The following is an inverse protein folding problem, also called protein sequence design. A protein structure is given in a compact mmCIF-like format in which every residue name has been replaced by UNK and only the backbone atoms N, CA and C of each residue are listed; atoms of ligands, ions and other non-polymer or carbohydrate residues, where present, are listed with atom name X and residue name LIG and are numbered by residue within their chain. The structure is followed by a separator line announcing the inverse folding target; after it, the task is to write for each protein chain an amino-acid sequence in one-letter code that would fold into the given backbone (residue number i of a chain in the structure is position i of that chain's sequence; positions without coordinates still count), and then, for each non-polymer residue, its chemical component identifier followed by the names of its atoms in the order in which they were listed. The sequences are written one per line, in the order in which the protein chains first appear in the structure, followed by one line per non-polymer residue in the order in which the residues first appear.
data_IF_024737378748
#
_entry.id   IF_024737378748
#
_cell.length_a   1.000
_cell.length_b   1.000
_cell.length_c   1.000
_cell.angle_alpha   90.00
_cell.angle_beta   90.00
_cell.angle_gamma   90.00
#
_symmetry.space_group_name_H-M   'P 1'
#
loop_
_entity.id
_entity.type
_entity.pdbx_description
1 polymer ?
#
# COMPACT_ATOMS: atom_id res chain seq x y z
N UNK A 1 -24.58 39.69 -34.33
CA UNK A 1 -23.53 39.35 -33.72
C UNK A 1 -23.50 38.86 -32.62
N UNK A 2 -23.29 37.41 -32.58
CA UNK A 2 -23.10 36.73 -31.26
C UNK A 2 -21.88 35.53 -31.30
N UNK A 3 -20.68 35.96 -31.17
CA UNK A 3 -19.18 35.29 -30.88
C UNK A 3 -19.62 33.72 -30.05
N UNK A 4 -19.51 33.01 -31.04
CA UNK A 4 -19.61 31.21 -30.71
C UNK A 4 -18.32 30.81 -30.04
N UNK A 5 -18.56 30.75 -28.53
CA UNK A 5 -16.91 29.74 -27.64
C UNK A 5 -17.26 28.45 -28.13
N UNK A 6 -16.00 28.30 -28.72
CA UNK A 6 -15.54 27.28 -29.19
C UNK A 6 -15.86 26.06 -28.09
N UNK A 7 -15.81 24.95 -28.99
CA UNK A 7 -16.16 23.56 -28.50
C UNK A 7 -14.91 23.06 -28.69
N UNK A 8 -14.22 22.99 -27.66
CA UNK A 8 -12.95 22.27 -27.11
C UNK A 8 -13.68 20.65 -26.78
N UNK A 9 -12.98 19.84 -27.76
CA UNK A 9 -13.11 18.34 -27.32
C UNK A 9 -13.11 17.83 -25.84
N UNK A 10 -14.14 17.16 -25.33
CA UNK A 10 -13.99 16.55 -23.90
C UNK A 10 -13.01 15.61 -23.95
N UNK A 11 -13.01 15.12 -25.19
CA UNK A 11 -12.19 13.89 -25.31
C UNK A 11 -10.04 14.71 -24.75
N UNK A 12 -10.37 15.84 -25.07
CA UNK A 12 -8.92 16.60 -25.68
C UNK A 12 -8.46 16.74 -23.68
N UNK A 13 -9.90 17.03 -23.25
CA UNK A 13 -9.59 17.77 -21.90
C UNK A 13 -9.74 16.67 -20.58
N UNK A 14 -10.29 15.33 -21.35
CA UNK A 14 -10.34 14.10 -20.63
C UNK A 14 -9.07 13.13 -20.54
N UNK A 15 -8.36 13.28 -21.65
CA UNK A 15 -6.96 12.46 -21.90
C UNK A 15 -5.84 13.68 -21.13
N UNK A 16 -5.99 14.90 -20.65
CA UNK A 16 -4.86 15.75 -20.40
C UNK A 16 -4.73 15.35 -18.75
N UNK A 17 -6.44 15.00 -17.96
CA UNK A 17 -6.65 14.71 -16.49
C UNK A 17 -5.92 13.57 -16.37
N UNK A 18 -5.88 12.49 -17.46
CA UNK A 18 -5.35 11.19 -16.85
C UNK A 18 -3.71 11.29 -16.68
N UNK A 19 -3.22 11.65 -17.88
CA UNK A 19 -1.59 12.38 -18.48
C UNK A 19 -1.19 12.53 -16.90
N UNK A 20 -1.73 14.04 -16.12
CA UNK A 20 -1.89 14.50 -15.41
C UNK A 20 -1.92 14.07 -14.32
N UNK A 21 -2.44 13.17 -13.94
CA UNK A 21 -2.79 12.06 -12.90
C UNK A 21 -1.57 10.60 -13.02
N UNK A 22 -1.65 9.79 -13.97
CA UNK A 22 -0.07 9.05 -13.68
C UNK A 22 1.14 9.57 -14.08
N UNK A 23 1.62 10.81 -14.28
CA UNK A 23 2.90 11.15 -13.80
C UNK A 23 2.83 11.86 -12.57
N UNK A 24 1.69 12.46 -11.36
CA UNK A 24 1.55 12.83 -10.37
C UNK A 24 1.30 11.43 -9.41
N UNK A 25 0.91 10.28 -10.32
CA UNK A 25 1.20 9.10 -9.42
C UNK A 25 2.35 8.04 -9.11
N UNK A 26 3.29 8.61 -10.28
CA UNK A 26 5.02 7.82 -10.32
C UNK A 26 5.79 8.90 -9.89
N UNK A 27 5.49 10.27 -9.70
CA UNK A 27 6.37 11.03 -8.70
C UNK A 27 5.71 11.02 -7.46
N UNK A 28 4.80 10.86 -7.05
CA UNK A 28 4.01 10.24 -5.53
C UNK A 28 5.01 9.21 -5.19
N UNK A 29 4.79 8.12 -5.54
CA UNK A 29 4.96 6.77 -5.23
C UNK A 29 6.63 6.29 -5.18
N UNK A 30 7.52 7.72 -6.06
CA UNK A 30 8.47 7.63 -5.76
C UNK A 30 9.58 6.10 -7.05
N UNK A 31 8.44 5.56 -7.58
CA UNK A 31 8.52 4.54 -8.69
C UNK A 31 9.09 4.88 -9.74
N UNK A 32 9.93 5.89 -10.25
CA UNK A 32 10.21 6.52 -11.25
C UNK A 32 11.80 5.37 -11.58
N UNK A 33 12.54 5.24 -10.66
CA UNK A 33 13.64 4.03 -10.80
C UNK A 33 13.37 2.53 -11.11
N UNK A 34 11.92 2.45 -11.30
CA UNK A 34 11.29 1.20 -11.66
C UNK A 34 10.95 1.40 -13.17
N UNK A 35 10.19 2.48 -13.91
CA UNK A 35 10.16 2.83 -15.10
C UNK A 35 11.44 2.49 -16.05
N UNK A 36 12.52 2.99 -15.05
CA UNK A 36 13.84 2.85 -16.10
C UNK A 36 14.31 1.25 -15.69
N UNK A 37 13.89 0.75 -14.96
CA UNK A 37 14.64 -0.69 -14.38
C UNK A 37 13.89 -2.06 -15.31
N UNK A 38 12.78 -1.10 -15.50
CA UNK A 38 11.82 -2.52 -15.86
C UNK A 38 11.08 -2.36 -17.44
N UNK A 39 11.99 -0.80 -18.01
CA UNK A 39 11.78 -0.67 -19.23
C UNK A 39 10.30 -0.13 -19.19
N UNK A 40 9.26 0.17 -18.59
CA UNK A 40 8.20 0.75 -18.39
C UNK A 40 8.03 2.25 -19.30
N UNK A 41 7.15 2.55 -19.61
CA UNK A 41 7.11 4.11 -20.68
C UNK A 41 5.99 4.31 -20.09
N UNK A 42 5.91 5.23 -18.71
CA UNK A 42 4.80 6.23 -18.77
C UNK A 42 4.90 7.55 -20.02
N UNK A 43 3.85 6.71 -20.82
CA UNK A 43 3.93 7.76 -21.96
C UNK A 43 4.01 9.37 -21.84
N UNK A 44 5.11 9.84 -22.21
CA UNK A 44 4.66 11.11 -22.92
C UNK A 44 4.42 11.33 -24.30
N UNK A 45 3.13 12.00 -24.43
CA UNK A 45 2.80 12.35 -25.54
C UNK A 45 3.22 13.38 -26.60
N UNK A 46 4.46 13.33 -27.14
CA UNK A 46 4.73 13.73 -28.63
C UNK A 46 3.81 13.60 -29.18
N UNK A 47 2.07 14.01 -29.50
CA UNK A 47 1.87 14.45 -30.49
C UNK A 47 1.06 12.88 -30.96
N UNK A 48 -0.33 12.39 -30.45
CA UNK A 48 -1.46 11.70 -31.40
C UNK A 48 -1.00 10.60 -32.31
N UNK A 49 -0.19 9.71 -31.97
CA UNK A 49 -0.45 8.38 -31.95
C UNK A 49 -0.80 7.50 -30.85
N UNK A 50 -1.90 6.80 -31.56
CA UNK A 50 -2.74 5.43 -30.79
C UNK A 50 -1.50 4.55 -30.32
N UNK A 51 -1.48 3.58 -28.77
CA UNK A 51 -0.77 3.29 -29.02
C UNK A 51 -0.18 1.95 -29.65
N UNK A 52 0.76 1.50 -29.95
CA UNK A 52 1.14 0.52 -30.64
C UNK A 52 0.42 -0.65 -30.34
N UNK A 53 -0.26 -1.70 -31.45
CA UNK A 53 -0.92 -2.55 -30.73
C UNK A 53 0.47 -3.97 -29.71
N UNK A 54 0.01 -4.08 -28.25
CA UNK A 54 0.81 -4.65 -27.88
C UNK A 54 1.04 -3.89 -26.63
N UNK A 55 0.72 -3.04 -25.70
CA UNK A 55 1.49 -2.91 -24.94
C UNK A 55 0.05 -2.50 -23.73
N UNK A 56 0.44 -3.27 -22.58
CA UNK A 56 -0.25 -3.14 -21.44
C UNK A 56 -0.52 -2.54 -20.62
N UNK A 57 -1.32 -1.94 -19.93
CA UNK A 57 -1.77 -1.16 -18.31
C UNK A 57 -0.72 -1.25 -17.12
N UNK A 58 0.37 -0.95 -16.60
CA UNK A 58 1.17 -2.43 -15.55
C UNK A 58 -0.34 -2.76 -14.35
N UNK A 59 -0.28 -3.93 -14.99
CA UNK A 59 -1.15 -4.23 -13.86
C UNK A 59 -0.42 -5.08 -12.81
N UNK A 60 -1.27 -4.43 -11.40
CA UNK A 60 -0.33 -4.79 -10.07
C UNK A 60 -0.42 -6.60 -10.37
N UNK A 61 1.11 -7.22 -9.92
CA UNK A 61 0.47 -8.57 -9.71
C UNK A 61 -0.78 -8.74 -9.09
N UNK A 62 -1.99 -9.97 -9.42
CA UNK A 62 -2.23 -9.91 -7.98
C UNK A 62 -1.68 -10.72 -7.16
N UNK A 63 -2.53 -10.96 -5.47
CA UNK A 63 -1.73 -11.09 -4.81
C UNK A 63 -1.05 -12.71 -4.81
N UNK A 64 -1.51 -13.95 -6.00
CA UNK A 64 -0.97 -14.91 -6.34
C UNK A 64 0.05 -15.05 -7.46
N UNK A 65 0.26 -13.66 -8.04
CA UNK A 65 1.18 -13.41 -8.82
C UNK A 65 3.07 -12.68 -8.56
N UNK A 66 2.97 -12.90 -7.01
CA UNK A 66 4.17 -12.36 -6.82
C UNK A 66 5.39 -13.27 -6.46
N UNK A 67 6.36 -12.66 -6.96
CA UNK A 67 7.20 -13.33 -7.37
C UNK A 67 8.67 -12.42 -6.71
N UNK A 68 9.61 -13.00 -6.56
CA UNK A 68 11.04 -12.58 -5.95
C UNK A 68 11.12 -11.25 -6.72
N UNK A 69 11.31 -10.81 -7.62
CA UNK A 69 11.14 -9.67 -9.08
C UNK A 69 10.26 -8.89 -8.46
N UNK A 70 9.32 -8.92 -8.25
CA UNK A 70 8.04 -7.86 -7.80
C UNK A 70 7.88 -7.62 -7.02
N UNK A 71 8.07 -8.09 -5.53
CA UNK A 71 7.98 -8.29 -4.13
C UNK A 71 8.02 -7.03 -3.88
N UNK A 72 9.22 -6.17 -4.12
CA UNK A 72 9.35 -4.45 -3.40
C UNK A 72 7.85 -3.97 -4.07
N UNK A 73 7.50 -3.99 -5.06
CA UNK A 73 6.62 -3.24 -5.64
C UNK A 73 5.24 -3.65 -4.83
N UNK A 74 4.56 -5.42 -4.81
CA UNK A 74 3.94 -5.50 -4.02
C UNK A 74 3.73 -5.62 -2.56
N UNK A 75 4.94 -5.14 -1.97
CA UNK A 75 4.92 -5.10 -0.63
C UNK A 75 4.58 -3.15 -0.17
N UNK A 76 5.07 -2.02 -1.53
CA UNK A 76 4.71 -1.14 -1.41
C UNK A 76 3.54 -1.03 -1.66
N UNK A 77 2.99 -1.59 -2.83
CA UNK A 77 1.07 -1.25 -2.93
C UNK A 77 0.49 -1.75 -1.68
N UNK A 78 0.21 -3.11 -0.80
CA UNK A 78 -0.13 -3.40 -0.17
C UNK A 78 0.08 -2.31 1.26
N UNK A 79 1.85 -1.93 1.10
CA UNK A 79 1.69 -0.64 2.44
C UNK A 79 0.24 0.25 2.19
N UNK A 80 0.86 0.89 0.69
CA UNK A 80 -0.16 1.82 0.23
C UNK A 80 -1.53 1.40 0.70
N UNK A 81 -2.29 0.25 0.24
CA UNK A 81 -3.78 0.24 0.59
C UNK A 81 -4.37 -0.67 1.99
N UNK A 82 -2.85 -0.66 2.59
CA UNK A 82 -3.50 -1.53 3.79
C UNK A 82 -2.95 -0.76 4.79
N UNK A 83 -2.07 0.36 4.91
CA UNK A 83 -1.77 1.26 5.74
C UNK A 83 -2.24 2.56 5.69
N UNK A 84 -2.65 3.04 4.30
CA UNK A 84 -3.05 3.98 3.53
C UNK A 84 -4.23 3.55 2.93
N UNK A 85 -5.37 2.97 3.27
CA UNK A 85 -6.56 3.38 2.57
C UNK A 85 -7.60 4.63 2.36
N UNK A 86 -7.32 5.02 1.30
CA UNK A 86 -7.88 6.05 0.64
C UNK A 86 -7.29 7.83 1.04
N UNK A 87 -5.91 7.49 1.59
CA UNK A 87 -4.66 8.35 2.01
C UNK A 87 -5.14 8.77 3.79
N UNK A 88 -5.43 7.21 4.79
CA UNK A 88 -5.73 7.62 5.92
C UNK A 88 -4.76 6.63 6.27
N UNK A 89 -4.37 6.92 7.58
CA UNK A 89 -3.33 6.55 8.25
C UNK A 89 -4.00 5.36 9.02
N UNK A 90 -4.40 4.04 9.35
CA UNK A 90 -4.59 3.40 10.30
C UNK A 90 -3.71 2.87 11.43
N UNK A 91 -2.69 4.11 11.81
CA UNK A 91 -2.49 4.14 12.83
C UNK A 91 -2.15 5.80 13.46
N UNK A 92 -4.13 6.35 13.68
CA UNK A 92 -4.51 7.17 14.29
C UNK A 92 -4.26 7.18 15.56
N UNK A 93 -4.31 6.22 16.23
CA UNK A 93 -3.35 5.82 17.48
C UNK A 93 -2.18 4.88 16.99
N UNK A 94 -1.44 4.98 17.72
CA UNK A 94 -0.14 4.27 17.51
C UNK A 94 0.12 2.74 18.03
N UNK A 95 0.30 1.80 17.11
CA UNK A 95 0.36 0.17 17.02
C UNK A 95 1.69 0.56 18.36
N UNK A 96 1.47 -0.03 19.26
CA UNK A 96 2.32 -0.46 20.33
C UNK A 96 3.37 -2.24 19.91
N UNK A 97 4.11 -2.05 20.19
CA UNK A 97 5.18 -3.37 19.61
C UNK A 97 3.81 -4.72 20.66
N UNK A 98 4.35 -5.76 19.76
CA UNK A 98 3.45 -7.24 19.34
C UNK A 98 1.83 -6.69 19.78
N UNK A 99 1.04 -5.52 18.86
CA UNK A 99 -0.18 -5.17 18.60
C UNK A 99 -0.44 -5.26 17.04
N UNK A 100 -1.63 -5.88 16.84
CA UNK A 100 -1.95 -6.35 15.56
C UNK A 100 -3.64 -5.88 15.51
N UNK A 101 -3.90 -5.95 13.85
CA UNK A 101 -5.41 -5.95 13.93
C UNK A 101 -5.20 -7.04 12.48
N UNK A 102 -6.37 -7.32 12.14
CA UNK A 102 -6.86 -8.43 10.86
C UNK A 102 -8.39 -7.47 10.56
N UNK A 103 -8.36 -7.47 8.85
CA UNK A 103 -9.60 -6.78 8.11
C UNK A 103 -9.90 -7.85 7.28
N UNK A 104 -11.52 -7.77 7.05
CA UNK A 104 -11.96 -8.17 5.83
C UNK A 104 -11.96 -7.26 4.62
N UNK A 105 -11.69 -7.42 3.43
CA UNK A 105 -11.34 -6.42 2.37
C UNK A 105 -12.59 -6.68 1.46
N UNK A 106 -13.66 -5.57 0.81
CA UNK A 106 -14.15 -6.55 -0.01
C UNK A 106 -14.34 -5.56 -0.96
N UNK A 107 -14.03 -5.53 -2.14
CA UNK A 107 -14.46 -4.89 -3.54
C UNK A 107 -12.18 -4.95 -3.99
N UNK A 108 -11.80 -5.12 -3.48
CA UNK A 108 -10.43 -5.73 -3.43
C UNK A 108 -9.92 -6.68 -4.26
N UNK A 109 -9.30 -6.81 -5.37
CA UNK A 109 -8.68 -8.23 -6.10
C UNK A 109 -7.38 -8.32 -5.29
N UNK A 110 -6.37 -7.60 -4.49
CA UNK A 110 -5.36 -8.07 -4.06
C UNK A 110 -5.12 -8.81 -2.57
N UNK A 111 -6.91 -9.11 -2.51
CA UNK A 111 -7.05 -10.11 -1.29
C UNK A 111 -8.63 -9.72 -0.50
N UNK A 112 -8.79 -11.13 0.06
CA UNK A 112 -10.13 -10.47 0.58
C UNK A 112 -9.99 -11.02 2.59
N UNK A 113 -8.49 -10.44 2.63
CA UNK A 113 -8.38 -10.51 4.42
C UNK A 113 -6.76 -9.42 4.15
N UNK A 114 -7.19 -9.30 5.29
CA UNK A 114 -5.02 -8.39 5.87
C UNK A 114 -4.68 -8.54 7.27
N UNK A 115 -4.09 -9.00 7.47
CA UNK A 115 -3.60 -8.74 8.90
C UNK A 115 -2.66 -7.78 9.51
N UNK A 116 -2.64 -6.89 9.91
CA UNK A 116 -1.44 -5.94 10.14
C UNK A 116 -0.69 -5.97 11.63
N UNK A 117 0.03 -6.04 12.17
CA UNK A 117 1.15 -6.15 13.65
C UNK A 117 2.49 -5.31 13.20
N UNK A 118 2.40 -5.12 14.60
CA UNK A 118 3.77 -4.18 14.67
C UNK A 118 4.75 -5.09 15.82
N UNK A 119 5.84 -5.58 15.42
CA UNK A 119 6.49 -6.45 15.90
C UNK A 119 7.47 -5.87 17.08
N UNK A 120 7.99 -4.91 16.81
CA UNK A 120 9.20 -4.47 17.59
C UNK A 120 9.61 -3.45 17.00
N UNK A 121 10.43 -2.57 18.00
CA UNK A 121 11.19 -1.39 17.39
C UNK A 121 12.73 -1.38 18.04
N UNK A 122 13.44 -1.44 17.23
CA UNK A 122 14.73 -1.10 17.74
C UNK A 122 15.57 -0.39 17.87
N UNK A 123 16.75 -0.16 18.56
CA UNK A 123 17.27 0.32 19.22
C UNK A 123 17.54 1.34 18.47
N UNK A 124 17.75 1.77 17.22
CA UNK A 124 18.44 2.79 15.71
C UNK A 124 16.82 3.40 15.70
N UNK A 125 15.96 3.31 15.93
CA UNK A 125 14.37 3.11 15.98
C UNK A 125 13.88 2.51 14.65
N UNK A 126 14.38 2.20 13.50
CA UNK A 126 13.79 1.23 13.15
C UNK A 126 12.54 0.19 13.17
N UNK A 127 11.95 0.24 12.81
CA UNK A 127 10.17 -0.95 13.15
C UNK A 127 10.20 -2.01 11.88
N UNK A 128 9.95 -2.90 12.70
CA UNK A 128 9.61 -4.50 12.10
C UNK A 128 7.80 -4.19 12.12
N UNK A 129 7.63 -4.20 10.93
CA UNK A 129 6.17 -4.91 10.82
C UNK A 129 5.83 -6.08 10.19
N UNK A 130 4.77 -6.76 10.67
CA UNK A 130 4.18 -7.97 9.70
C UNK A 130 2.66 -7.84 9.09
N UNK A 131 2.84 -8.11 7.80
CA UNK A 131 1.65 -8.00 6.96
C UNK A 131 1.33 -9.32 6.25
N UNK A 132 -0.05 -9.68 6.52
CA UNK A 132 -0.35 -11.27 6.10
C UNK A 132 -1.48 -11.02 5.27
N UNK A 133 -1.45 -11.34 3.99
CA UNK A 133 -2.80 -11.20 3.16
C UNK A 133 -2.64 -12.57 1.97
N UNK A 134 -4.85 -13.14 2.22
CA UNK A 134 -4.84 -14.07 1.79
C UNK A 134 -6.61 -13.72 1.14
N UNK A 135 -6.64 -14.56 0.14
CA UNK A 135 -8.20 -14.64 -0.27
C UNK A 135 -9.33 -15.16 0.43
N UNK A 136 -9.29 -15.47 1.99
CA UNK A 136 -10.01 -15.47 2.19
C UNK A 136 -9.65 -15.48 4.68
N UNK A 137 -10.72 -14.92 4.82
CA UNK A 137 -10.39 -14.64 6.27
C UNK A 137 -10.49 -15.80 7.20
N UNK A 138 -10.67 -16.99 6.91
CA UNK A 138 -10.00 -18.16 7.18
C UNK A 138 -8.90 -19.06 6.59
N UNK A 139 -8.29 -18.87 5.68
CA UNK A 139 -7.05 -18.98 5.06
C UNK A 139 -5.83 -19.66 6.35
N UNK A 140 -5.17 -20.36 5.90
CA UNK A 140 -4.13 -21.31 7.04
C UNK A 140 -2.79 -20.02 6.91
N UNK A 141 -2.33 -20.12 7.53
CA UNK A 141 -0.70 -19.67 7.36
C UNK A 141 -0.29 -20.32 6.05
N UNK A 142 -0.67 -20.93 5.99
CA UNK A 142 0.39 -22.15 4.40
C UNK A 142 -0.41 -21.09 2.99
N UNK A 143 -1.45 -20.85 3.45
CA UNK A 143 -2.46 -20.19 2.31
C UNK A 143 -2.15 -18.57 2.01
N UNK A 144 -1.46 -18.12 2.98
CA UNK A 144 -1.34 -16.87 3.22
C UNK A 144 -0.06 -16.23 2.61
N UNK A 145 0.19 -14.93 1.66
CA UNK A 145 1.62 -14.24 1.85
C UNK A 145 1.50 -13.39 2.68
N UNK A 146 2.87 -13.80 3.10
CA UNK A 146 3.65 -12.90 4.57
C UNK A 146 4.09 -12.55 4.23
N UNK A 147 4.69 -11.17 4.63
CA UNK A 147 5.58 -9.97 4.50
C UNK A 147 6.13 -9.57 6.28
N UNK A 148 7.34 -9.87 6.20
CA UNK A 148 7.98 -8.62 7.58
C UNK A 148 8.65 -7.65 6.82
N UNK A 149 8.72 -6.39 7.36
CA UNK A 149 9.68 -5.01 6.50
C UNK A 149 9.93 -4.71 7.70
N UNK A 150 11.39 -3.98 8.01
CA UNK A 150 11.87 -3.33 8.66
C UNK A 150 12.26 -1.83 7.99
N UNK A 151 11.29 -1.09 8.55
CA UNK A 151 10.96 0.02 7.87
C UNK A 151 11.39 1.54 8.91
N UNK A 152 11.97 2.42 8.40
CA UNK A 152 12.18 3.90 8.88
C UNK A 152 10.48 4.30 10.00
N UNK A 153 11.09 4.34 11.20
CA UNK A 153 10.34 5.40 11.71
C UNK A 153 9.54 6.91 10.80
N UNK A 154 8.04 7.24 11.02
CA UNK A 154 7.69 7.55 10.18
C UNK A 154 8.53 9.20 10.53
N UNK A 155 9.05 9.86 9.51
CA UNK A 155 9.61 10.83 9.64
C UNK A 155 9.63 11.86 8.35
N UNK A 156 8.90 12.96 8.39
CA UNK A 156 8.82 13.98 7.60
C UNK A 156 7.99 13.29 5.98
N UNK A 157 6.90 12.59 6.45
CA UNK A 157 5.98 12.32 5.53
C UNK A 157 6.44 11.24 4.46
N UNK A 158 7.80 10.54 4.70
CA UNK A 158 8.39 9.48 3.70
C UNK A 158 8.43 8.47 4.78
N UNK A 159 8.55 6.74 4.29
CA UNK A 159 9.24 5.96 4.83
C UNK A 159 10.11 4.72 3.89
N UNK A 160 11.13 4.52 4.44
CA UNK A 160 12.06 3.98 4.06
C UNK A 160 11.68 2.23 4.41
N UNK A 161 11.82 1.59 3.34
CA UNK A 161 11.80 -0.05 3.44
C UNK A 161 13.41 -0.55 3.16
N UNK A 162 13.47 -1.00 4.25
CA UNK A 162 15.21 -1.14 4.47
C UNK A 162 15.71 -2.83 4.22
N UNK A 163 14.86 -3.75 4.71
CA UNK A 163 14.45 -5.07 4.38
C UNK A 163 13.17 -5.67 4.05
N UNK A 164 12.80 -6.70 3.59
CA UNK A 164 11.50 -7.43 3.40
C UNK A 164 12.16 -8.85 3.61
N UNK A 165 11.52 -9.50 4.19
CA UNK A 165 11.32 -10.98 4.01
C UNK A 165 9.78 -11.56 4.07
N UNK A 166 9.75 -12.55 3.34
CA UNK A 166 8.54 -13.03 2.53
C UNK A 166 8.31 -14.35 2.76
N UNK A 167 7.59 -14.95 2.79
CA UNK A 167 6.96 -15.79 2.50
C UNK A 167 5.47 -16.47 1.17
N UNK A 168 5.81 -16.59 0.02
CA UNK A 168 4.74 -16.76 -0.19
C UNK A 168 3.70 -18.46 -0.10
N UNK A 169 2.63 -18.01 -0.69
CA UNK A 169 1.76 -19.14 -0.12
C UNK A 169 2.36 -20.79 -0.88
N UNK A 170 1.96 -21.36 -0.24
CA UNK A 170 2.36 -22.58 -0.34
C UNK A 170 4.11 -23.21 -0.62
N UNK A 171 4.56 -21.78 -0.06
CA UNK A 171 6.54 -22.31 0.15
C UNK A 171 6.93 -21.88 1.43
N UNK A 172 7.96 -23.58 1.89
CA UNK A 172 7.80 -23.35 3.28
C UNK A 172 9.18 -22.00 3.30
N UNK A 173 9.69 -22.43 2.81
CA UNK A 173 11.04 -21.07 2.87
C UNK A 173 10.45 -19.52 3.00
N UNK A 174 10.92 -18.90 3.90
CA UNK A 174 11.11 -17.33 3.72
C UNK A 174 12.41 -17.16 2.87
N UNK A 175 11.95 -15.65 2.29
CA UNK A 175 13.23 -15.57 1.17
C UNK A 175 13.77 -14.30 2.27
N UNK A 176 14.51 -13.24 2.37
CA UNK A 176 14.96 -11.97 2.63
C UNK A 176 15.85 -11.20 1.67
N UNK A 177 15.31 -10.00 1.48
CA UNK A 177 15.89 -9.22 0.66
C UNK A 177 16.32 -7.48 1.48
N UNK A 178 17.51 -7.36 1.02
CA UNK A 178 17.45 -5.50 1.56
C UNK A 178 17.24 -4.82 0.24
N UNK A 179 16.17 -3.75 1.00
CA UNK A 179 15.25 -3.39 -0.09
C UNK A 179 16.30 -0.89 0.32
N UNK A 180 15.47 -0.71 -0.81
CA UNK A 180 15.64 0.66 0.01
C UNK A 180 14.74 1.46 -0.77
N UNK A 181 13.55 0.96 -0.49
CA UNK A 181 12.57 1.58 -1.44
C UNK A 181 12.06 2.90 -0.50
N UNK A 182 11.65 3.58 -0.87
CA UNK A 182 11.40 4.74 -0.21
C UNK A 182 9.88 5.21 -0.79
N UNK A 183 8.65 5.29 0.48
CA UNK A 183 7.86 5.33 0.06
C UNK A 183 6.69 6.47 0.47
N UNK A 184 6.33 7.29 0.20
CA UNK A 184 5.55 8.80 1.08
C UNK A 184 3.92 8.49 1.30
N UNK A 185 4.03 8.08 2.28
CA UNK A 185 2.51 8.20 3.10
C UNK A 185 1.55 9.10 2.22
N UNK A 186 0.39 9.33 2.21
CA UNK A 186 -0.58 10.28 2.14
C UNK A 186 -0.58 10.98 3.39
N UNK A 187 -0.72 12.41 3.20
CA UNK A 187 -1.14 13.31 4.66
C UNK A 187 -1.24 12.93 6.31
N UNK A 188 -0.56 12.74 7.19
CA UNK A 188 -1.45 12.40 8.27
C UNK A 188 -2.50 13.47 8.85
N UNK A 189 -3.50 13.01 9.49
CA UNK A 189 -4.29 13.65 9.69
C UNK A 189 -4.51 13.76 11.35
N UNK A 190 -3.80 15.39 11.60
CA UNK A 190 -3.63 14.90 13.28
C UNK A 190 -4.70 14.87 13.84
N UNK A 191 -4.54 14.30 15.50
CA UNK A 191 -5.69 14.18 16.19
C UNK A 191 -6.24 15.56 16.89
N UNK A 192 -5.48 16.32 16.62
CA UNK A 192 -6.18 17.90 16.99
C UNK A 192 -7.46 18.72 16.11
N UNK A 193 -6.64 18.00 14.42
CA UNK A 193 -7.90 18.17 13.40
C UNK A 193 -9.09 17.20 12.96
N UNK A 194 -8.69 16.01 13.69
CA UNK A 194 -10.20 15.05 13.69
C UNK A 194 -11.38 15.98 14.24
N UNK A 195 -11.63 16.41 15.31
CA UNK A 195 -12.50 17.41 16.20
C UNK A 195 -13.42 17.82 14.72
N UNK A 196 -12.68 18.55 14.06
CA UNK A 196 -12.67 19.42 12.70
C UNK A 196 -13.48 18.69 11.80
N UNK A 197 -12.91 17.81 11.50
CA UNK A 197 -13.42 17.02 10.21
C UNK A 197 -14.22 15.72 10.81
N UNK A 198 -14.68 15.41 11.76
CA UNK A 198 -15.79 14.07 12.02
C UNK A 198 -17.08 15.10 11.87
N UNK A 199 -17.80 14.29 11.01
CA UNK A 199 -19.30 14.68 10.58
C UNK A 199 -19.97 14.41 11.24
N UNK A 200 -20.22 13.08 11.85
CA UNK A 200 -21.13 12.56 13.03
C UNK A 200 -20.49 11.41 13.64
N UNK A 201 -21.26 11.21 14.66
CA UNK A 201 -21.02 10.05 15.56
C UNK A 201 -22.26 8.50 15.25
N UNK A 202 -21.78 7.29 15.02
CA UNK A 202 -22.49 5.92 15.31
C UNK A 202 -21.86 5.11 15.73
N UNK A 203 -22.94 3.94 15.72
CA UNK A 203 -22.58 2.54 16.53
C UNK A 203 -22.17 1.93 15.38
N UNK A 204 -21.08 1.73 14.60
CA UNK A 204 -20.82 0.14 14.08
C UNK A 204 -20.85 -0.87 14.05
N UNK A 205 -21.48 -1.98 13.32
CA UNK A 205 -21.07 -3.47 13.58
C UNK A 205 -19.94 -4.03 12.43
N UNK A 206 -19.01 -4.31 13.29
CA UNK A 206 -18.43 -4.95 12.25
C UNK A 206 -17.61 -6.74 12.95
N UNK A 207 -17.26 -7.35 12.42
CA UNK A 207 -17.00 -8.75 12.76
C UNK A 207 -16.15 -8.85 14.11
N UNK A 208 -15.48 -8.01 14.20
CA UNK A 208 -14.98 -7.98 15.61
C UNK A 208 -16.01 -7.43 16.82
N UNK A 209 -17.17 -6.73 16.40
CA UNK A 209 -17.77 -6.54 17.43
C UNK A 209 -18.56 -5.16 17.20
N UNK A 210 -19.16 -4.55 18.29
CA UNK A 210 -20.15 -3.44 18.00
C UNK A 210 -18.68 -2.10 18.51
N UNK A 211 -19.17 -1.09 17.73
CA UNK A 211 -17.94 0.25 18.54
C UNK A 211 -19.16 1.37 18.14
N UNK A 212 -18.99 2.49 19.47
CA UNK A 212 -18.82 3.66 19.31
C UNK A 212 -18.04 4.30 18.29
N UNK A 213 -18.07 5.04 17.21
CA UNK A 213 -17.33 5.60 16.50
C UNK A 213 -17.78 7.32 15.99
N UNK A 214 -16.64 8.04 15.47
CA UNK A 214 -16.92 8.65 14.97
C UNK A 214 -16.56 8.83 13.36
N UNK A 215 -17.58 9.29 12.58
CA UNK A 215 -17.12 8.97 10.95
C UNK A 215 -16.60 10.16 10.27
N UNK A 216 -15.53 10.57 9.70
CA UNK A 216 -14.57 11.31 9.30
C UNK A 216 -15.20 11.14 7.25
N UNK A 217 -15.31 12.05 6.86
CA UNK A 217 -15.06 11.81 5.55
C UNK A 217 -14.31 12.64 4.58
N UNK A 218 -13.36 12.72 3.96
CA UNK A 218 -12.60 13.63 3.06
C UNK A 218 -12.93 13.13 1.73
N UNK A 219 -13.43 14.28 0.99
CA UNK A 219 -13.39 14.17 -0.81
C UNK A 219 -11.89 14.62 -1.16
N UNK A 220 -11.44 13.93 -2.12
CA UNK A 220 -10.41 14.67 -3.22
C UNK A 220 -11.51 14.81 -4.52
N UNK A 221 -10.75 15.31 -5.48
CA UNK A 221 -11.73 16.35 -6.71
C UNK A 221 -12.63 14.93 -7.66
N UNK A 222 -11.73 13.86 -7.27
CA UNK A 222 -12.36 12.09 -8.27
C UNK A 222 -12.94 11.04 -7.09
N UNK A 223 -12.20 11.40 -6.26
CA UNK A 223 -12.02 9.95 -5.10
C UNK A 223 -12.27 10.44 -3.57
N UNK A 224 -13.34 10.27 -2.76
CA UNK A 224 -13.37 10.29 -1.36
C UNK A 224 -12.90 9.27 -0.62
N UNK A 225 -13.13 9.34 0.59
CA UNK A 225 -12.53 7.90 1.65
C UNK A 225 -13.32 8.91 2.65
N UNK A 226 -13.75 7.20 3.06
CA UNK A 226 -15.03 7.69 4.82
C UNK A 226 -14.02 6.21 6.16
N UNK A 227 -14.01 7.17 6.89
CA UNK A 227 -13.11 6.04 8.09
C UNK A 227 -14.85 6.10 9.42
N UNK A 228 -14.56 5.11 9.94
CA UNK A 228 -15.10 4.91 11.16
C UNK A 228 -14.23 4.46 12.63
N UNK A 229 -13.62 5.52 12.74
CA UNK A 229 -12.98 5.60 14.06
C UNK A 229 -13.34 5.26 15.45
N UNK A 230 -13.05 4.76 16.48
CA UNK A 230 -13.62 4.40 18.03
C UNK A 230 -13.26 5.43 18.50
N UNK A 231 -14.28 6.10 19.22
CA UNK A 231 -14.33 6.92 20.01
C UNK A 231 -13.55 6.76 21.84
N UNK A 232 -14.45 5.67 21.63
CA UNK A 232 -14.84 4.95 23.40
C UNK A 232 -14.56 3.67 23.64
N UNK A 233 -13.59 3.87 24.38
CA UNK A 233 -13.20 2.14 25.09
C UNK A 233 -13.92 1.39 26.04
N UNK A 234 -15.28 0.85 25.70
CA UNK A 234 -16.21 0.14 27.10
C UNK A 234 -15.32 -0.59 27.80
N UNK A 235 -15.43 0.09 28.97
CA UNK A 235 -14.60 0.10 30.04
C UNK A 235 -14.65 -1.38 30.45
N UNK A 236 -12.74 -1.91 30.30
CA UNK A 236 -12.52 -3.42 30.29
C UNK A 236 -12.10 -3.99 29.02
N UNK A 237 -12.45 -3.50 27.68
CA UNK A 237 -11.67 -3.85 26.33
C UNK A 237 -10.24 -2.80 26.12
N UNK A 238 -9.51 -3.57 25.20
CA UNK A 238 -7.97 -3.00 25.14
C UNK A 238 -8.63 -2.12 23.68
N UNK A 239 -8.12 -1.01 23.74
CA UNK A 239 -7.98 0.03 22.50
C UNK A 239 -8.23 -0.50 21.05
N UNK A 240 -8.49 -0.44 20.01
CA UNK A 240 -8.30 -1.01 18.73
C UNK A 240 -6.96 -0.63 18.42
N UNK A 241 -5.97 -1.05 18.09
CA UNK A 241 -4.91 -0.69 17.26
C UNK A 241 -4.82 -0.15 16.16
N UNK A 242 -4.50 1.41 15.89
CA UNK A 242 -5.00 2.09 15.14
C UNK A 242 -6.23 2.96 14.91
N UNK A 243 -7.31 2.89 15.99
CA UNK A 243 -8.11 3.61 16.06
C UNK A 243 -9.25 3.12 15.21
N UNK A 244 -9.09 3.02 13.34
CA UNK A 244 -10.18 2.41 12.69
C UNK A 244 -10.75 1.14 12.75
N UNK A 245 -12.13 1.10 12.84
CA UNK A 245 -12.57 -0.05 13.10
C UNK A 245 -13.69 -0.57 11.66
N UNK A 246 -13.81 0.28 10.57
CA UNK A 246 -14.20 0.66 9.22
C UNK A 246 -13.45 1.65 8.44
N UNK A 247 -13.35 1.10 6.72
CA UNK A 247 -12.55 2.31 6.36
C UNK A 247 -13.51 2.04 4.40
N UNK A 248 -13.75 2.80 4.34
CA UNK A 248 -14.28 2.66 2.95
C UNK A 248 -13.32 3.92 1.81
N UNK A 249 -13.04 3.23 0.74
CA UNK A 249 -12.66 4.34 -0.51
C UNK A 249 -13.81 4.18 -1.31
N UNK A 250 -14.76 5.62 -1.34
CA UNK A 250 -15.36 6.44 -2.26
C UNK A 250 -15.46 6.73 -3.92
N UNK A 251 -15.92 6.56 -4.45
CA UNK A 251 -15.53 7.69 -5.95
C UNK A 251 -17.25 8.10 -5.73
N UNK A 252 -17.47 7.86 -7.50
CA UNK A 252 -19.21 8.27 -7.34
C UNK A 252 -20.28 6.85 -7.01
N UNK A 253 -18.90 5.96 -6.44
CA UNK A 253 -19.74 4.74 -5.79
C UNK A 253 -18.68 4.00 -4.55
N UNK A 254 -19.24 2.81 -3.81
CA UNK A 254 -18.14 2.33 -2.75
C UNK A 254 -17.31 1.53 -3.75
N UNK A 255 -15.95 1.48 -3.81
CA UNK A 255 -15.19 0.90 -4.58
C UNK A 255 -14.28 0.02 -3.50
N UNK A 256 -14.20 0.44 -2.53
CA UNK A 256 -13.82 -0.95 -1.13
C UNK A 256 -14.20 -0.59 -0.24
N UNK A 257 -14.27 -1.35 1.18
CA UNK A 257 -14.56 -1.42 2.14
C UNK A 257 -13.42 -2.46 2.99
N UNK A 258 -13.02 -2.13 4.02
CA UNK A 258 -12.46 -2.86 4.59
C UNK A 258 -13.19 -2.59 6.37
N UNK A 259 -13.04 -3.87 7.07
CA UNK A 259 -14.20 -3.81 8.25
C UNK A 259 -13.14 -4.77 9.26
N UNK A 260 -13.12 -4.19 10.13
CA UNK A 260 -12.24 -4.78 11.14
C UNK A 260 -12.65 -6.16 11.54
N UNK A 261 -11.92 -7.51 11.26
CA UNK A 261 -12.10 -8.84 11.63
C UNK A 261 -11.83 -9.23 12.97
N UNK A 262 -10.27 -8.92 13.84
CA UNK A 262 -10.06 -9.48 14.96
C UNK A 262 -8.92 -8.68 15.14
N UNK A 263 -8.50 -8.36 16.96
CA UNK A 263 -7.46 -7.42 17.34
C UNK A 263 -6.76 -7.48 18.50
N UNK A 264 -5.66 -7.44 18.86
CA UNK A 264 -5.18 -8.31 20.07
C UNK A 264 -3.45 -7.84 19.66
N UNK A 265 -2.81 -8.78 20.90
CA UNK A 265 -1.43 -7.95 21.28
C UNK A 265 -1.07 -9.73 21.52
N UNK A 266 0.58 -9.29 21.24
CA UNK A 266 1.46 -10.29 21.19
C UNK A 266 1.39 -11.19 20.21
N UNK A 267 1.72 -10.21 19.07
CA UNK A 267 2.13 -10.61 17.45
C UNK A 267 3.44 -10.92 17.33
N UNK A 268 4.11 -11.76 17.26
CA UNK A 268 5.50 -12.42 17.29
C UNK A 268 5.98 -12.59 15.25
N UNK A 269 7.39 -12.56 15.18
CA UNK A 269 7.67 -12.64 13.99
C UNK A 269 7.27 -14.27 13.44
N UNK A 270 6.57 -14.56 12.26
CA UNK A 270 6.86 -15.97 11.47
C UNK A 270 7.70 -16.52 10.28
N UNK A 271 8.83 -15.31 10.13
CA UNK A 271 9.86 -15.32 8.63
C UNK A 271 11.23 -15.02 9.48
N UNK A 272 11.62 -16.20 10.66
CA UNK A 272 12.86 -15.82 11.22
C UNK A 272 13.69 -16.95 10.66
N UNK A 273 12.97 -17.80 10.17
CA UNK A 273 13.70 -18.93 9.23
C UNK A 273 14.12 -18.17 7.92
N UNK A 274 14.45 -16.90 7.31
CA UNK A 274 14.37 -16.53 6.27
C UNK A 274 16.13 -16.44 5.69
N UNK A 275 16.09 -17.27 4.78
CA UNK A 275 17.50 -17.41 3.74
C UNK A 275 17.73 -15.81 3.30
N UNK A 276 19.09 -14.83 3.07
CA UNK A 276 19.13 -13.97 2.25
C UNK A 276 18.91 -14.50 0.87
N UNK A 277 18.69 -13.65 -0.25
CA UNK A 277 18.73 -13.98 -0.95
C UNK A 277 20.25 -13.75 -1.96
N UNK A 278 20.24 -14.94 -2.53
CA UNK A 278 21.96 -14.91 -3.15
C UNK A 278 21.92 -13.52 -4.35
N UNK A 279 22.72 -12.58 -3.88
CA UNK A 279 23.19 -11.85 -4.74
C UNK A 279 23.35 -12.26 -6.14
N UNK A 280 22.80 -11.69 -6.98
CA UNK A 280 22.84 -12.17 -8.81
C UNK A 280 24.25 -12.06 -8.97
N UNK A 281 25.21 -12.86 -8.79
CA UNK A 281 26.82 -13.16 -8.76
C UNK A 281 27.08 -11.87 -10.11
N UNK A 282 27.67 -10.38 -9.51
CA UNK A 282 28.01 -9.86 -10.56
C UNK A 282 28.70 -10.78 -12.05
N UNK A 283 27.85 -10.46 -12.70
CA UNK A 283 28.32 -10.93 -14.30
C UNK A 283 30.06 -9.57 -14.47
N UNK A 284 31.00 -10.92 -14.24
CA UNK A 284 31.86 -9.80 -14.52
C UNK A 284 32.38 -9.41 -15.65
N UNK A 285 31.13 -8.67 -16.18
CA UNK A 285 32.03 -7.91 -17.63
C UNK A 285 33.16 -7.77 -18.17
N UNK A 286 33.48 -8.81 -18.10
CA UNK A 286 34.60 -9.94 -18.65
C UNK A 286 35.15 -8.89 -20.12
N UNK A 287 35.69 -7.57 -19.70
CA UNK A 287 35.69 -6.75 -20.56
C UNK A 287 35.72 -6.89 -22.64
N UNK A 288 34.75 -6.60 -23.00
CA UNK A 288 34.82 -6.30 -24.55
C UNK A 288 36.99 -6.21 -25.12
N UNK A 289 36.80 -7.45 -25.55
CA UNK A 289 38.79 -7.36 -26.26
C UNK A 289 38.99 -6.39 -27.16
N UNK A 290 38.87 -5.22 -26.84
CA UNK A 290 38.80 -3.73 -27.51
C UNK A 290 39.46 -4.65 -28.72
N UNK A 291 38.57 -4.16 -29.87
CA UNK A 291 39.30 -4.13 -31.59
C UNK A 291 40.69 -3.47 -31.55
N UNK A 292 41.74 -4.34 -31.81
CA UNK A 292 43.22 -4.14 -32.40
C UNK A 292 42.77 -3.44 -33.48
N UNK A 293 42.48 -2.18 -33.66
CA UNK A 293 43.28 -1.42 -35.03
C UNK A 293 44.56 -1.74 -35.37
N UNK A 294 44.46 -2.06 -36.84
CA UNK A 294 45.17 -2.53 -37.89
C UNK A 294 45.91 -1.95 -38.60
N UNK A 295 47.03 -1.36 -39.09
CA UNK A 295 47.80 -0.27 -40.04
C UNK A 295 47.38 -0.04 -41.45
#
# INVERSE_FOLDING_TARGET
MLTACGGGNLEQQAVSAVDDACSRYAGQLGIEQYIERFGVNCGGSESGRSLPAGQTRMEVPGMWDVTEDNVGLYAADLLEHTLYPGGVRIDFESYTPGAWTSWDIDGYEGGQAVEIAFLSRADDGTEWWRFAASGSSNASPEEQLTLELRLDPPRSGSRTIHEVRMRLPGRPSAISMSENESFSPRETINPGDFDAIAVYAETVMVPAGAFGTRVVEMADDSTGWRAWLFEDIPLGRTPVPGGAVQVQLVDSTVQMTMRLNDYGTGAEARLTDAVPRAEPAEEDDAGDPGEDDAP
#
